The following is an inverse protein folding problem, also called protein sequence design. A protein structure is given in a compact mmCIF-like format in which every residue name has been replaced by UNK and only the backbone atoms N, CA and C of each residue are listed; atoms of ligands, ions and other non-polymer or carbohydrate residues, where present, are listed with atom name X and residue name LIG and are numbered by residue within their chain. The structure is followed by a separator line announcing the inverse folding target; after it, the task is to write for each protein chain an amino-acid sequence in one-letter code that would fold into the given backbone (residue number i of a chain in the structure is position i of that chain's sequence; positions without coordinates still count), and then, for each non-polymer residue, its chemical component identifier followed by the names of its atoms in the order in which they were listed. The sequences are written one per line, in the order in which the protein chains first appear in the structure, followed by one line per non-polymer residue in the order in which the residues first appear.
data_IF_347183490180
#
_entry.id   IF_347183490180
#
_cell.length_a   1.000
_cell.length_b   1.000
_cell.length_c   1.000
_cell.angle_alpha   90.00
_cell.angle_beta   90.00
_cell.angle_gamma   90.00
#
_symmetry.space_group_name_H-M   'P 1'
#
loop_
_entity.id
_entity.type
_entity.pdbx_description
1 polymer ?
#
# COMPACT_ATOMS: atom_id res chain seq x y z
N UNK A 1 9.10 -8.62 0.06
CA UNK A 1 8.48 -7.09 0.25
C UNK A 1 7.56 -7.27 1.51
N UNK A 2 7.20 -6.38 2.03
CA UNK A 2 5.83 -5.89 3.27
C UNK A 2 4.77 -6.29 2.47
N UNK A 3 3.76 -6.80 3.13
CA UNK A 3 2.19 -6.46 2.65
C UNK A 3 1.69 -5.41 3.34
N UNK A 4 0.60 -4.95 2.65
CA UNK A 4 -0.33 -3.80 2.98
C UNK A 4 -1.60 -4.37 3.53
N UNK A 5 -1.89 -3.14 4.23
CA UNK A 5 -3.40 -3.29 4.55
C UNK A 5 -4.03 -1.65 4.14
N UNK A 6 -4.75 -1.79 3.51
CA UNK A 6 -5.83 -0.62 2.96
C UNK A 6 -7.32 -0.35 3.26
N UNK A 7 -7.56 0.68 4.37
CA UNK A 7 -8.94 0.83 4.68
C UNK A 7 -9.04 2.02 3.90
N UNK A 8 -10.32 1.68 3.38
CA UNK A 8 -11.29 2.71 2.49
C UNK A 8 -11.92 3.01 3.10
N UNK A 9 -12.40 4.19 3.03
CA UNK A 9 -13.46 5.13 3.67
C UNK A 9 -14.33 6.58 3.43
N UNK A 10 -15.60 6.61 3.37
CA UNK A 10 -15.79 8.15 3.03
C UNK A 10 -17.08 8.34 4.50
N UNK A 11 -16.37 10.04 4.63
CA UNK A 11 -17.50 10.66 5.65
C UNK A 11 -18.25 11.20 5.30
N UNK A 12 -19.46 11.38 6.34
CA UNK A 12 -20.32 12.59 6.19
C UNK A 12 -20.22 14.04 6.71
N UNK A 13 -18.88 14.55 6.96
CA UNK A 13 -18.04 15.29 7.32
C UNK A 13 -16.89 15.31 6.44
N UNK A 14 -16.13 16.94 6.51
CA UNK A 14 -15.18 17.17 6.55
C UNK A 14 -13.87 17.38 7.53
N UNK A 15 -12.93 16.96 7.60
CA UNK A 15 -12.10 16.66 8.09
C UNK A 15 -10.78 17.76 7.50
N UNK A 16 -11.14 19.02 7.81
CA UNK A 16 -10.30 20.20 7.40
C UNK A 16 -8.85 20.30 7.26
N UNK A 17 -8.26 19.80 8.78
CA UNK A 17 -6.93 20.02 9.28
C UNK A 17 -6.41 19.09 8.68
N UNK A 18 -6.63 17.65 7.92
CA UNK A 18 -5.85 16.72 7.82
C UNK A 18 -5.61 17.27 6.17
N UNK A 19 -4.31 17.14 5.91
CA UNK A 19 -3.84 17.28 4.54
C UNK A 19 -3.99 16.47 3.58
N UNK A 20 -4.05 16.33 2.25
CA UNK A 20 -4.03 15.52 1.18
C UNK A 20 -2.92 14.44 1.28
N UNK A 21 -2.07 14.39 1.91
CA UNK A 21 -0.98 13.59 2.52
C UNK A 21 -1.22 13.80 3.81
N UNK A 22 -1.20 12.81 4.96
CA UNK A 22 -0.54 12.98 6.09
C UNK A 22 0.34 11.63 6.54
N UNK A 23 1.30 11.53 7.30
CA UNK A 23 2.23 10.51 7.60
C UNK A 23 1.99 10.44 9.50
N UNK A 24 1.12 9.68 9.86
CA UNK A 24 0.64 9.37 11.49
C UNK A 24 1.87 8.41 11.92
N UNK A 25 2.87 9.01 12.51
CA UNK A 25 3.94 8.30 13.24
C UNK A 25 3.53 6.88 14.44
N UNK A 26 4.06 6.57 14.92
CA UNK A 26 3.60 5.17 16.39
C UNK A 26 4.97 5.38 16.83
N UNK A 27 5.05 5.13 18.09
CA UNK A 27 6.26 5.61 18.74
C UNK A 27 7.25 4.48 18.43
N UNK A 28 6.97 2.97 18.13
CA UNK A 28 8.49 2.21 17.92
C UNK A 28 8.90 1.92 16.63
N UNK A 29 8.80 3.06 15.65
CA UNK A 29 9.17 2.76 14.01
C UNK A 29 9.98 1.60 13.76
N UNK A 30 11.10 1.72 14.52
CA UNK A 30 12.79 1.15 13.96
C UNK A 30 11.77 -0.60 14.80
N UNK A 31 11.09 -0.92 15.80
CA UNK A 31 11.11 -2.26 16.42
C UNK A 31 10.04 -2.91 15.08
N UNK A 32 8.69 -1.71 14.79
CA UNK A 32 7.62 -2.20 13.67
C UNK A 32 8.42 -2.51 12.49
N UNK A 33 8.95 -2.42 12.38
CA UNK A 33 9.88 -2.85 11.05
C UNK A 33 10.05 -4.01 11.05
N UNK A 34 11.34 -4.23 12.05
CA UNK A 34 11.57 -5.19 12.52
C UNK A 34 10.83 -6.17 12.65
N UNK A 35 9.72 -6.47 13.13
CA UNK A 35 8.27 -7.05 13.38
C UNK A 35 7.63 -7.23 12.04
N UNK A 36 7.29 -6.73 11.44
CA UNK A 36 7.36 -6.88 9.79
C UNK A 36 7.83 -7.90 9.11
N UNK A 37 9.18 -7.36 8.78
CA UNK A 37 10.00 -7.65 7.62
C UNK A 37 10.85 -9.08 8.46
N UNK A 38 10.91 -8.96 9.47
CA UNK A 38 12.34 -10.09 9.50
C UNK A 38 10.94 -11.32 10.83
N UNK A 39 10.05 -10.50 11.62
CA UNK A 39 10.01 -11.51 12.51
C UNK A 39 8.53 -12.01 11.57
N UNK A 40 7.78 -11.38 10.83
CA UNK A 40 6.46 -11.67 10.87
C UNK A 40 5.22 -11.73 11.10
N UNK A 41 5.54 -10.72 12.04
CA UNK A 41 3.86 -10.08 13.36
C UNK A 41 3.30 -9.49 13.03
N UNK A 42 2.01 -9.47 13.29
CA UNK A 42 1.14 -8.15 13.25
C UNK A 42 1.23 -7.22 14.51
N UNK A 43 2.20 -6.17 14.51
CA UNK A 43 2.22 -5.36 15.25
C UNK A 43 0.76 -4.69 16.48
N UNK A 44 0.32 -4.65 17.57
CA UNK A 44 -0.33 -4.11 18.06
C UNK A 44 -0.24 -2.85 18.34
N UNK A 45 1.01 -2.34 17.57
CA UNK A 45 1.40 -0.58 17.10
C UNK A 45 0.99 -0.39 16.03
N UNK A 46 1.16 0.63 15.08
CA UNK A 46 1.04 1.25 13.81
C UNK A 46 1.24 2.14 13.68
N UNK A 47 2.43 2.71 12.02
CA UNK A 47 2.48 4.05 11.52
C UNK A 47 1.48 3.87 10.24
N UNK A 48 0.55 5.02 9.76
CA UNK A 48 -0.47 5.16 9.13
C UNK A 48 -0.11 6.49 7.76
N UNK A 49 -0.15 5.73 6.92
CA UNK A 49 -0.17 6.94 5.73
C UNK A 49 -1.48 7.00 5.30
N UNK A 50 -1.80 8.58 5.34
CA UNK A 50 -3.31 8.65 5.44
C UNK A 50 -3.51 9.53 4.02
N UNK A 51 -4.32 9.54 2.99
CA UNK A 51 -4.34 10.29 1.80
C UNK A 51 -6.15 10.35 2.07
N UNK A 52 -6.29 11.99 1.93
CA UNK A 52 -7.68 12.47 1.56
C UNK A 52 -7.69 13.37 0.43
N UNK A 53 -7.93 12.48 -0.92
CA UNK A 53 -7.90 13.45 -2.26
C UNK A 53 -8.73 14.46 -2.30
N UNK A 54 -9.89 14.44 -1.78
CA UNK A 54 -10.89 15.67 -1.35
C UNK A 54 -10.13 17.08 -0.55
N UNK A 55 -9.11 17.16 -0.14
CA UNK A 55 -7.97 17.89 0.05
C UNK A 55 -8.18 18.88 -0.87
N UNK A 56 -7.54 18.20 -2.40
CA UNK A 56 -7.65 19.10 -3.78
C UNK A 56 -8.50 18.92 -4.64
N UNK A 57 -9.14 17.87 -4.58
CA UNK A 57 -10.33 17.43 -5.68
C UNK A 57 -11.54 17.06 -5.20
N UNK A 58 -12.30 18.40 -4.85
CA UNK A 58 -13.88 18.10 -4.39
C UNK A 58 -14.43 16.95 -4.86
N UNK A 59 -14.45 16.53 -6.25
CA UNK A 59 -14.67 15.50 -6.90
C UNK A 59 -14.84 13.88 -6.11
N UNK A 60 -13.86 13.84 -5.26
CA UNK A 60 -13.73 12.49 -4.96
C UNK A 60 -14.65 11.96 -3.49
N UNK A 61 -15.57 13.20 -3.13
CA UNK A 61 -16.72 12.49 -2.26
C UNK A 61 -17.68 13.41 -2.86
N UNK A 62 -18.81 12.88 -2.37
CA UNK A 62 -20.10 14.15 -2.25
C UNK A 62 -20.11 15.55 -1.36
N UNK A 63 -20.31 16.62 -1.65
CA UNK A 63 -20.53 17.66 -0.77
C UNK A 63 -20.81 17.68 0.65
N UNK A 64 -19.95 18.43 1.36
CA UNK A 64 -19.73 18.76 2.39
C UNK A 64 -18.93 17.20 3.44
N UNK A 65 -18.39 16.03 2.56
CA UNK A 65 -17.87 14.64 2.58
C UNK A 65 -16.64 15.05 2.42
N UNK A 66 -16.14 13.59 2.71
CA UNK A 66 -14.50 13.90 2.43
C UNK A 66 -14.11 11.98 2.40
N UNK A 67 -13.45 11.76 1.09
CA UNK A 67 -12.84 10.24 1.14
C UNK A 67 -11.93 9.96 1.25
N UNK A 68 -11.08 9.01 1.80
CA UNK A 68 -9.95 8.94 2.03
C UNK A 68 -9.42 7.35 1.91
N UNK A 69 -7.71 6.98 2.12
CA UNK A 69 -7.82 5.74 2.31
C UNK A 69 -6.51 5.96 3.46
N UNK A 70 -6.25 4.70 3.86
CA UNK A 70 -5.65 4.86 5.24
C UNK A 70 -4.76 3.33 4.85
N UNK A 71 -2.99 3.57 4.81
CA UNK A 71 -2.77 2.63 4.54
C UNK A 71 -1.37 2.20 6.26
N UNK A 72 -1.63 1.05 5.76
CA UNK A 72 -0.89 0.23 7.37
C UNK A 72 0.15 -0.49 6.74
N UNK A 73 1.07 -0.68 6.95
CA UNK A 73 1.95 -1.21 6.52
C UNK A 73 2.63 -2.74 7.30
N UNK A 74 2.19 -4.15 6.75
CA UNK A 74 1.86 -5.06 7.16
C UNK A 74 2.49 -6.86 7.19
N UNK A 75 2.73 -7.49 7.43
CA UNK A 75 3.56 -8.42 7.25
C UNK A 75 3.02 -9.09 5.84
N UNK A 76 3.69 -9.79 5.12
CA UNK A 76 2.82 -10.14 3.69
C UNK A 76 2.50 -11.55 3.55
N UNK A 77 1.80 -12.39 3.08
CA UNK A 77 1.28 -13.99 3.44
C UNK A 77 2.41 -14.61 3.59
N UNK A 78 3.56 -14.55 3.73
CA UNK A 78 4.82 -15.51 4.19
C UNK A 78 4.42 -15.94 6.30
N UNK A 79 3.52 -14.45 6.85
CA UNK A 79 3.11 -15.21 7.70
C UNK A 79 1.91 -15.38 7.75
N UNK A 80 1.60 -16.36 9.15
CA UNK A 80 0.68 -17.51 9.00
C UNK A 80 -0.60 -16.66 9.77
N UNK A 81 -1.13 -15.24 9.23
CA UNK A 81 -1.91 -14.35 9.48
C UNK A 81 -3.64 -14.90 8.96
N UNK A 82 -4.44 -14.90 9.75
CA UNK A 82 -5.77 -14.98 9.17
C UNK A 82 -6.50 -13.88 9.42
N UNK A 83 -6.87 -13.50 7.92
CA UNK A 83 -6.86 -12.00 7.82
C UNK A 83 -8.48 -11.75 7.92
N UNK A 84 -9.10 -12.68 8.04
CA UNK A 84 -10.61 -12.92 7.87
C UNK A 84 -10.89 -12.24 9.30
N UNK A 85 -10.12 -12.96 10.36
CA UNK A 85 -10.06 -12.79 12.14
C UNK A 85 -9.31 -11.03 12.17
N UNK A 86 -8.10 -11.22 11.60
CA UNK A 86 -7.55 -10.05 11.81
C UNK A 86 -7.69 -8.54 11.28
N UNK A 87 -8.27 -8.94 10.01
CA UNK A 87 -8.66 -7.41 8.96
C UNK A 87 -9.64 -6.62 9.71
N UNK A 88 -10.82 -7.14 10.34
CA UNK A 88 -11.79 -6.45 11.34
C UNK A 88 -10.97 -5.76 12.45
N UNK A 89 -10.17 -6.58 13.25
CA UNK A 89 -9.33 -6.12 14.17
C UNK A 89 -8.96 -5.05 14.23
N UNK A 90 -7.77 -5.09 12.88
CA UNK A 90 -6.94 -3.99 12.68
C UNK A 90 -7.53 -2.92 12.26
N UNK A 91 -9.17 -2.56 11.29
CA UNK A 91 -9.53 -1.83 10.50
C UNK A 91 -10.28 -0.98 12.31
N UNK A 92 -10.66 -1.84 13.08
CA UNK A 92 -11.28 -1.35 14.18
C UNK A 92 -10.14 -0.42 14.90
N UNK A 93 -8.50 -1.14 15.02
CA UNK A 93 -8.23 -0.38 15.94
C UNK A 93 -7.26 0.49 15.30
N UNK A 94 -7.60 1.11 14.14
CA UNK A 94 -6.86 2.06 13.20
C UNK A 94 -8.16 3.38 13.25
N UNK A 95 -9.48 2.82 12.93
CA UNK A 95 -10.38 3.31 13.03
C UNK A 95 -10.58 4.32 14.36
N UNK A 96 -10.12 3.82 15.91
CA UNK A 96 -10.28 4.13 17.11
C UNK A 96 -8.98 5.38 17.31
N UNK A 97 -7.89 4.61 17.22
CA UNK A 97 -6.59 5.36 16.47
C UNK A 97 -6.62 6.91 16.61
N UNK A 98 -7.12 6.98 15.16
CA UNK A 98 -7.56 7.62 14.39
C UNK A 98 -8.75 8.78 15.19
N UNK A 99 -9.90 7.90 15.76
CA UNK A 99 -10.88 9.49 15.69
C UNK A 99 -10.23 9.76 17.70
N UNK A 100 -9.56 8.75 18.53
CA UNK A 100 -8.94 9.52 19.49
C UNK A 100 -7.78 10.34 19.79
N UNK A 101 -7.21 10.80 18.56
CA UNK A 101 -6.45 11.17 18.21
C UNK A 101 -6.10 12.81 16.87
N UNK A 102 -5.94 12.63 15.60
CA UNK A 102 -6.29 13.29 14.75
C UNK A 102 -6.87 13.59 14.11
N UNK A 103 -8.20 12.77 14.12
CA UNK A 103 -10.20 12.79 13.15
C UNK A 103 -10.93 12.33 14.39
N UNK A 104 -11.13 12.83 15.50
CA UNK A 104 -12.50 13.41 16.51
C UNK A 104 -13.35 13.47 16.02
N UNK A 105 -13.92 12.05 16.32
CA UNK A 105 -15.92 11.57 15.58
C UNK A 105 -15.33 10.98 14.79
N UNK A 106 -14.53 10.60 13.69
CA UNK A 106 -14.67 9.65 12.66
C UNK A 106 -15.12 8.67 12.68
N UNK A 107 -15.37 8.00 13.77
CA UNK A 107 -16.23 6.41 14.13
C UNK A 107 -17.41 6.91 13.92
N UNK A 108 -17.91 8.04 13.88
CA UNK A 108 -19.54 8.28 13.75
C UNK A 108 -19.78 9.19 13.03
N UNK A 109 -18.65 9.58 11.61
CA UNK A 109 -18.88 10.05 10.87
C UNK A 109 -18.98 9.02 9.47
N UNK A 110 -17.95 7.74 9.71
CA UNK A 110 -17.61 6.88 8.53
C UNK A 110 -19.17 6.28 8.26
N UNK A 111 -19.48 6.41 6.68
CA UNK A 111 -20.81 6.10 6.16
C UNK A 111 -20.78 4.52 5.67
N UNK A 112 -19.71 4.62 4.52
CA UNK A 112 -18.96 3.35 4.21
C UNK A 112 -17.30 3.19 4.36
N UNK A 113 -16.96 2.03 3.99
CA UNK A 113 -16.10 1.54 3.84
C UNK A 113 -15.29 -0.02 3.78
N UNK A 114 -14.36 -0.06 3.75
CA UNK A 114 -13.74 -1.53 3.02
C UNK A 114 -12.35 -1.31 3.30
N UNK A 115 -12.15 -2.61 2.94
CA UNK A 115 -9.98 -2.78 3.43
C UNK A 115 -10.16 -3.74 1.82
N UNK A 116 -8.44 -3.60 2.08
CA UNK A 116 -7.85 -4.57 1.50
C UNK A 116 -6.44 -5.16 2.25
N UNK A 117 -6.64 -6.44 2.09
CA UNK A 117 -5.50 -7.43 2.54
C UNK A 117 -4.44 -7.70 1.87
N UNK A 118 -3.06 -8.41 2.46
CA UNK A 118 -2.53 -9.20 1.77
C UNK A 118 -3.02 -9.76 0.75
N UNK A 119 -4.02 -10.71 1.45
CA UNK A 119 -4.81 -12.21 0.16
C UNK A 119 -5.57 -11.25 -1.19
N UNK A 120 -6.03 -9.82 -0.95
CA UNK A 120 -6.65 -9.37 -2.07
C UNK A 120 -5.46 -9.33 -2.75
N UNK A 121 -4.37 -8.61 -2.07
CA UNK A 121 -3.45 -8.20 -3.26
C UNK A 121 -2.42 -9.49 -4.27
N UNK A 122 -2.88 -10.59 -3.58
CA UNK A 122 -2.09 -12.08 -3.97
C UNK A 122 -3.27 -12.40 -5.19
N UNK A 123 -4.85 -12.47 -4.97
CA UNK A 123 -5.87 -12.64 -5.28
C UNK A 123 -5.77 -11.87 -6.80
N UNK A 124 -5.72 -10.80 -6.70
CA UNK A 124 -6.69 -9.67 -8.08
C UNK A 124 -4.95 -9.25 -8.23
N UNK A 125 -3.93 -9.04 -7.82
CA UNK A 125 -2.73 -8.46 -8.50
C UNK A 125 -1.40 -9.88 -8.88
N UNK A 126 -2.00 -10.72 -8.70
CA UNK A 126 -0.96 -11.70 -8.77
C UNK A 126 -0.21 -11.87 -8.01
N UNK A 127 0.20 -10.81 -7.00
CA UNK A 127 1.65 -10.08 -6.13
C UNK A 127 2.32 -11.58 -5.43
N UNK A 128 3.34 -11.61 -5.47
CA UNK A 128 3.96 -12.79 -5.05
C UNK A 128 4.06 -12.58 -3.50
N UNK A 129 3.26 -13.32 -2.60
CA UNK A 129 3.18 -13.60 -0.83
C UNK A 129 2.33 -12.12 -1.04
N UNK A 130 1.42 -11.70 -1.86
CA UNK A 130 0.76 -10.26 -1.64
C UNK A 130 1.67 -9.45 -1.20
N UNK A 131 2.60 -9.02 -1.35
CA UNK A 131 3.49 -7.77 -1.30
C UNK A 131 2.66 -6.75 -2.03
N UNK A 132 2.56 -5.99 -1.49
CA UNK A 132 2.37 -4.39 -1.94
C UNK A 132 2.87 -3.90 -3.07
N UNK A 133 4.50 -3.52 -2.40
CA UNK A 133 5.21 -3.34 -3.33
C UNK A 133 6.39 -3.90 -4.16
N UNK A 134 5.92 -5.33 -4.60
CA UNK A 134 6.45 -6.29 -5.63
C UNK A 134 8.01 -6.55 -4.79
N UNK A 135 9.07 -6.72 -5.09
CA UNK A 135 10.58 -6.75 -4.80
C UNK A 135 10.90 -6.04 -3.59
N UNK A 136 11.28 -6.63 -2.59
CA UNK A 136 11.82 -5.76 -1.29
C UNK A 136 12.93 -4.81 -2.12
N UNK A 137 12.92 -3.24 -1.58
CA UNK A 137 13.80 -2.58 -2.12
C UNK A 137 15.12 -2.72 -1.05
N UNK A 138 16.13 -4.00 -1.30
CA UNK A 138 17.23 -4.30 -0.83
C UNK A 138 18.22 -3.81 -2.10
N UNK A 139 19.50 -2.87 -1.41
CA UNK A 139 20.65 -2.82 -2.50
C UNK A 139 20.64 -4.07 -3.68
N UNK A 140 20.65 -5.28 -3.27
CA UNK A 140 21.11 -6.62 -4.06
C UNK A 140 19.91 -6.87 -5.04
N UNK A 141 18.53 -6.01 -4.86
CA UNK A 141 17.56 -5.92 -5.73
C UNK A 141 16.76 -4.75 -6.20
N UNK A 142 17.54 -4.04 -6.30
CA UNK A 142 17.15 -2.35 -6.80
C UNK A 142 18.15 -1.96 -7.84
N UNK A 143 17.80 -0.68 -8.67
CA UNK A 143 18.24 -0.29 -9.91
C UNK A 143 18.52 -1.61 -10.52
N UNK A 144 20.38 -1.96 -11.13
CA UNK A 144 20.43 -2.48 -12.14
C UNK A 144 20.08 -4.20 -11.62
N UNK A 145 20.44 -4.07 -10.48
CA UNK A 145 19.81 -5.85 -9.95
C UNK A 145 18.28 -5.96 -10.24
N UNK A 146 17.58 -5.06 -10.45
CA UNK A 146 16.25 -5.65 -10.82
C UNK A 146 16.03 -6.79 -11.95
N UNK A 147 14.70 -7.72 -12.43
CA UNK A 147 15.34 -8.56 -12.95
C UNK A 147 15.09 -7.64 -14.51
N UNK A 148 15.23 -8.08 -15.41
CA UNK A 148 15.62 -7.04 -16.60
C UNK A 148 14.35 -7.21 -17.85
N UNK A 149 14.49 -6.26 -18.63
CA UNK A 149 12.75 -6.12 -19.26
C UNK A 149 13.14 -7.20 -20.00
N UNK A 150 14.00 -7.89 -20.13
CA UNK A 150 14.57 -8.85 -21.50
C UNK A 150 14.81 -10.33 -20.81
N UNK A 151 13.76 -11.29 -20.80
CA UNK A 151 13.92 -12.52 -19.92
C UNK A 151 15.57 -13.35 -20.13
N UNK A 152 16.15 -13.45 -19.15
CA UNK A 152 17.25 -14.44 -19.31
C UNK A 152 17.24 -15.90 -19.94
N UNK A 153 17.24 -16.36 -20.80
CA UNK A 153 17.37 -17.94 -21.12
C UNK A 153 16.06 -18.13 -21.97
N UNK A 154 14.93 -17.15 -22.18
CA UNK A 154 13.99 -17.48 -23.55
C UNK A 154 13.95 -16.38 -24.30
N UNK A 155 14.21 -16.79 -25.63
CA UNK A 155 13.94 -15.77 -26.65
C UNK A 155 12.38 -15.71 -26.61
N UNK A 156 12.81 -13.75 -27.11
CA UNK A 156 11.60 -13.49 -27.42
C UNK A 156 9.99 -13.52 -25.77
N UNK A 157 10.80 -13.34 -24.78
CA UNK A 157 10.04 -12.74 -23.61
C UNK A 157 10.59 -11.69 -23.16
N UNK A 158 9.31 -11.10 -22.92
CA UNK A 158 9.21 -9.24 -21.63
C UNK A 158 9.02 -9.55 -20.60
N UNK A 159 9.48 -8.86 -20.05
CA UNK A 159 8.80 -8.55 -18.17
C UNK A 159 8.49 -7.04 -18.42
N UNK A 160 7.35 -6.73 -18.10
CA UNK A 160 6.99 -5.07 -17.81
C UNK A 160 7.09 -5.23 -16.63
N UNK A 161 6.48 -4.42 -15.40
CA UNK A 161 6.01 -3.81 -14.32
C UNK A 161 6.70 -3.19 -13.19
N UNK A 162 6.29 -3.64 -12.03
CA UNK A 162 6.41 -2.76 -11.15
C UNK A 162 8.10 -3.87 -10.22
N UNK A 163 8.17 -5.45 -10.57
CA UNK A 163 8.78 -6.15 -9.96
C UNK A 163 10.12 -6.41 -11.47
N UNK A 164 10.02 -5.33 -11.99
CA UNK A 164 11.37 -5.08 -13.25
C UNK A 164 11.67 -3.89 -13.58
N UNK A 165 13.35 -4.05 -14.31
CA UNK A 165 13.42 -2.54 -14.27
C UNK A 165 12.88 -1.96 -14.67
N UNK A 166 12.94 -0.34 -14.66
CA UNK A 166 13.45 0.56 -13.85
C UNK A 166 12.93 0.38 -12.14
N UNK A 167 12.01 -0.39 -11.83
CA UNK A 167 11.14 -0.56 -10.57
C UNK A 167 9.57 -0.09 -10.27
N UNK A 168 9.49 0.32 -9.15
CA UNK A 168 8.36 0.37 -8.42
C UNK A 168 7.32 1.85 -9.00
N UNK A 169 6.24 2.06 -8.41
CA UNK A 169 5.66 3.36 -8.96
C UNK A 169 4.99 3.59 -10.38
N UNK A 170 4.27 4.38 -10.39
CA UNK A 170 3.46 4.70 -11.36
C UNK A 170 4.68 5.58 -12.40
N UNK A 171 5.74 5.91 -12.11
CA UNK A 171 6.90 6.11 -13.54
C UNK A 171 7.37 5.13 -13.64
N UNK A 172 7.83 4.42 -12.76
CA UNK A 172 9.09 3.15 -12.90
C UNK A 172 8.03 2.34 -13.56
N UNK A 173 6.86 2.07 -13.03
CA UNK A 173 5.98 1.25 -14.43
C UNK A 173 6.03 1.70 -15.71
N UNK A 174 5.80 2.92 -15.78
CA UNK A 174 5.27 3.69 -17.61
C UNK A 174 6.60 3.77 -17.94
N UNK A 175 8.01 3.72 -17.57
CA UNK A 175 9.80 3.69 -18.15
C UNK A 175 9.80 2.20 -18.36
N UNK A 176 8.79 1.22 -17.63
CA UNK A 176 9.11 -0.46 -17.99
C UNK A 176 8.78 -0.35 -18.92
N UNK A 177 7.54 -0.10 -19.38
CA UNK A 177 6.89 -0.76 -20.60
C UNK A 177 7.46 0.02 -21.48
N UNK A 178 7.85 1.40 -21.34
CA UNK A 178 8.76 2.37 -22.79
C UNK A 178 10.16 1.46 -22.93
N UNK A 179 10.39 0.93 -21.99
CA UNK A 179 11.82 -0.04 -22.35
C UNK A 179 11.77 -1.06 -23.21
N UNK A 180 10.70 -1.64 -22.76
CA UNK A 180 10.49 -3.22 -23.56
C UNK A 180 9.85 -2.49 -25.10
N UNK A 181 8.91 -1.12 -24.89
CA UNK A 181 8.86 -1.25 -26.43
C UNK A 181 9.99 -1.02 -27.18
N UNK A 182 11.03 -0.35 -27.05
CA UNK A 182 12.14 -0.23 -27.86
C UNK A 182 12.59 -1.18 -27.77
N UNK A 183 12.97 -2.01 -27.24
CA UNK A 183 13.44 -3.72 -26.84
C UNK A 183 12.65 -4.48 -27.86
N UNK A 184 11.34 -4.31 -28.62
CA UNK A 184 10.89 -4.86 -29.43
C UNK A 184 10.88 -4.32 -31.15
N UNK A 185 10.75 -3.35 -30.79
CA UNK A 185 10.86 -2.29 -31.85
C UNK A 185 11.93 -1.45 -32.33
N UNK A 186 13.16 -2.14 -32.52
CA UNK A 186 14.46 -1.28 -32.40
C UNK A 186 14.54 -0.32 -33.71
N UNK A 187 14.49 1.03 -33.53
CA UNK A 187 14.46 2.06 -34.31
C UNK A 187 15.77 1.76 -35.20
#
# INVERSE_FOLDING_TARGET
SMGLFVLYFGTSKKFNHIEHHTIWFGKRYKDLLSDIFNHKILAEDFSLYIHRPTATDPSFAPDNCDSFYVLAPVPNLQASINWDKEGPKLRSRIIKALDETIMPGLARSIKVDFYKTPVDFHHDYCSVYGAGFSIAPLLSQSAWFRFHNKAEGIANLYLVGAGTHPGAGLPGVLCSAKVVDNLINPA
#
